data_IF_265535324159
#
_entry.id   IF_265535324159
#
_cell.length_a   1.000
_cell.length_b   1.000
_cell.length_c   1.000
_cell.angle_alpha   90.00
_cell.angle_beta   90.00
_cell.angle_gamma   90.00
#
_symmetry.space_group_name_H-M   'P 1'
#
loop_
_entity.id
_entity.type
_entity.pdbx_description
1 polymer ?
#
# COMPACT_ATOMS: atom_id res chain seq x y z
N UNK A 1 -16.13 -22.16 2.42
CA UNK A 1 -15.22 -21.60 1.22
C UNK A 1 -14.40 -23.15 1.22
N UNK A 2 -14.53 -23.92 -0.38
CA UNK A 2 -14.45 -24.74 -1.08
C UNK A 2 -13.11 -24.46 -1.71
N UNK A 3 -12.02 -25.66 -1.12
CA UNK A 3 -10.95 -25.61 -1.40
C UNK A 3 -10.88 -25.29 -2.81
N UNK A 4 -9.94 -24.52 -3.77
CA UNK A 4 -9.88 -24.37 -5.42
C UNK A 4 -8.54 -25.04 -5.22
N UNK A 5 -8.36 -26.42 -4.55
CA UNK A 5 -6.88 -26.93 -4.16
C UNK A 5 -6.86 -28.05 -5.55
N UNK A 6 -6.69 -27.98 -6.81
CA UNK A 6 -6.50 -28.66 -8.12
C UNK A 6 -5.32 -28.51 -8.34
N UNK A 7 -4.30 -29.12 -8.99
CA UNK A 7 -2.45 -29.45 -10.02
C UNK A 7 -3.09 -28.05 -10.93
N UNK A 8 -3.89 -28.43 -11.68
CA UNK A 8 -4.71 -27.41 -12.96
C UNK A 8 -4.71 -25.57 -12.36
N UNK A 9 -5.59 -25.45 -11.35
CA UNK A 9 -5.77 -24.23 -10.83
C UNK A 9 -4.84 -23.52 -10.16
N UNK A 10 -3.31 -24.53 -9.53
CA UNK A 10 -2.40 -23.81 -8.80
C UNK A 10 -1.67 -23.38 -10.04
N UNK A 11 -1.46 -24.31 -11.18
CA UNK A 11 -0.58 -23.64 -12.10
C UNK A 11 -1.09 -22.76 -12.85
N UNK A 12 -2.51 -22.41 -13.01
CA UNK A 12 -2.83 -21.23 -13.14
C UNK A 12 -2.95 -20.09 -12.42
N UNK A 13 -3.03 -20.29 -11.28
CA UNK A 13 -2.94 -19.27 -10.32
C UNK A 13 -1.25 -18.45 -10.36
N UNK A 14 -0.48 -19.44 -10.58
CA UNK A 14 1.24 -19.45 -10.17
C UNK A 14 1.53 -18.96 -11.77
N UNK A 15 0.50 -19.08 -12.85
CA UNK A 15 1.08 -18.23 -14.16
C UNK A 15 0.44 -17.10 -14.00
N UNK A 16 -0.71 -16.58 -13.44
CA UNK A 16 -1.30 -15.29 -13.13
C UNK A 16 -0.46 -14.28 -12.10
N UNK A 17 -0.06 -15.21 -11.30
CA UNK A 17 0.93 -14.12 -10.49
C UNK A 17 2.09 -13.96 -11.07
N UNK A 18 2.66 -14.65 -11.57
CA UNK A 18 3.83 -14.12 -12.31
C UNK A 18 3.40 -13.22 -13.51
N UNK A 19 2.61 -13.22 -14.23
CA UNK A 19 2.21 -12.09 -15.26
C UNK A 19 1.98 -10.80 -14.40
N UNK A 20 1.58 -10.88 -13.56
CA UNK A 20 1.50 -9.63 -12.73
C UNK A 20 2.36 -9.14 -11.87
N UNK A 21 3.23 -9.91 -11.91
CA UNK A 21 4.48 -9.30 -10.88
C UNK A 21 5.67 -9.11 -12.37
N UNK A 22 5.53 -9.18 -13.21
CA UNK A 22 6.36 -9.22 -14.59
C UNK A 22 6.62 -7.67 -15.07
N UNK A 23 8.07 -7.81 -15.22
CA UNK A 23 8.21 -5.93 -15.40
C UNK A 23 7.49 -4.94 -16.23
N UNK A 24 6.50 -5.78 -17.46
CA UNK A 24 6.20 -4.91 -18.92
C UNK A 24 4.96 -4.56 -17.80
N UNK A 25 4.07 -5.33 -17.76
CA UNK A 25 2.35 -5.69 -16.93
C UNK A 25 2.70 -4.70 -15.70
N UNK A 26 3.58 -4.94 -14.75
CA UNK A 26 4.04 -3.88 -13.49
C UNK A 26 3.95 -2.24 -13.93
N UNK A 27 4.88 -1.81 -15.27
CA UNK A 27 4.90 -0.73 -15.66
C UNK A 27 3.75 -0.38 -16.34
N UNK A 28 3.09 -1.19 -17.28
CA UNK A 28 1.81 -0.39 -17.81
C UNK A 28 0.78 -0.49 -16.35
N UNK A 29 0.68 -1.14 -15.79
CA UNK A 29 -1.10 -1.16 -14.86
C UNK A 29 -0.52 0.13 -14.06
N UNK A 30 0.58 0.31 -13.70
CA UNK A 30 0.97 1.26 -12.34
C UNK A 30 0.82 2.53 -13.31
N UNK A 31 1.46 2.80 -14.28
CA UNK A 31 0.97 4.37 -15.23
C UNK A 31 -0.62 4.30 -15.41
N UNK A 32 -1.11 3.04 -15.84
CA UNK A 32 -2.69 3.56 -15.95
C UNK A 32 -3.54 4.21 -14.54
N UNK A 33 -2.77 3.61 -13.61
CA UNK A 33 -3.20 3.83 -12.19
C UNK A 33 -2.87 5.06 -11.60
N UNK A 34 -1.54 5.51 -11.77
CA UNK A 34 -0.79 6.32 -10.84
C UNK A 34 -0.37 5.75 -9.80
N UNK A 35 -0.09 4.42 -9.79
CA UNK A 35 0.29 3.63 -8.38
C UNK A 35 1.83 3.27 -8.59
N UNK A 36 2.59 3.20 -7.67
CA UNK A 36 4.09 2.22 -7.48
C UNK A 36 4.33 1.02 -7.84
N UNK A 37 5.15 0.77 -8.71
CA UNK A 37 4.97 -1.32 -8.47
C UNK A 37 5.39 -2.06 -7.35
N UNK A 38 5.25 -3.16 -7.32
CA UNK A 38 5.85 -3.93 -5.96
C UNK A 38 7.18 -4.37 -6.00
N UNK A 39 7.56 -3.83 -7.47
CA UNK A 39 9.32 -4.10 -7.85
C UNK A 39 9.98 -3.09 -8.15
N UNK A 40 11.12 -2.38 -7.24
CA UNK A 40 11.74 -1.56 -7.67
C UNK A 40 12.48 -1.65 -9.39
N UNK A 41 13.04 -2.64 -9.97
CA UNK A 41 13.05 -2.87 -11.27
C UNK A 41 12.06 -2.89 -12.49
N UNK A 42 11.49 -1.82 -12.71
CA UNK A 42 10.27 -1.75 -13.97
C UNK A 42 11.43 -1.25 -15.28
N UNK A 43 10.22 -1.36 -16.15
CA UNK A 43 10.32 -0.96 -18.21
C UNK A 43 10.29 0.85 -17.54
N UNK A 44 11.74 1.38 -17.40
CA UNK A 44 11.38 2.89 -17.13
C UNK A 44 11.25 3.82 -18.59
N UNK A 45 11.63 2.87 -19.77
CA UNK A 45 10.81 2.92 -20.99
C UNK A 45 9.45 3.64 -21.21
N UNK A 46 8.42 3.04 -20.16
CA UNK A 46 6.81 2.91 -20.19
C UNK A 46 6.73 4.09 -18.51
N UNK A 47 7.45 4.55 -18.14
CA UNK A 47 7.35 5.23 -16.69
C UNK A 47 6.30 6.83 -16.73
N UNK A 48 5.68 6.91 -16.35
CA UNK A 48 5.08 8.32 -16.03
C UNK A 48 6.21 9.13 -14.86
N UNK A 49 5.61 10.61 -15.20
CA UNK A 49 6.55 11.39 -13.90
C UNK A 49 5.97 11.00 -12.17
N UNK A 50 4.83 10.41 -12.18
CA UNK A 50 4.35 10.02 -10.55
C UNK A 50 5.13 8.60 -10.22
N UNK A 51 5.65 7.70 -11.04
CA UNK A 51 5.90 6.09 -10.62
C UNK A 51 7.07 7.02 -10.60
N UNK A 52 8.16 7.73 -11.37
CA UNK A 52 9.36 7.86 -11.43
C UNK A 52 9.39 9.11 -9.77
N UNK A 53 8.78 9.33 -9.51
CA UNK A 53 8.85 10.28 -8.41
C UNK A 53 9.31 9.43 -7.32
N UNK A 54 7.95 8.33 -7.26
CA UNK A 54 7.52 7.45 -5.97
C UNK A 54 8.41 6.47 -5.77
N UNK A 55 9.34 6.05 -7.38
CA UNK A 55 11.01 5.05 -6.86
C UNK A 55 11.76 5.85 -6.26
N UNK A 56 12.02 7.43 -6.92
CA UNK A 56 13.20 8.06 -6.56
C UNK A 56 13.28 8.38 -5.15
N UNK A 57 11.65 8.63 -4.26
CA UNK A 57 11.56 8.89 -3.34
C UNK A 57 11.76 7.36 -1.89
N UNK A 58 11.60 6.58 -2.62
CA UNK A 58 12.18 4.94 -2.43
C UNK A 58 13.36 4.28 -2.02
N UNK A 59 14.43 5.35 -2.58
CA UNK A 59 15.39 4.68 -2.61
C UNK A 59 16.28 5.16 -1.33
N UNK A 60 15.22 6.12 -0.25
CA UNK A 60 16.09 6.10 1.10
C UNK A 60 14.90 5.15 1.89
N UNK A 61 15.52 4.62 2.56
CA UNK A 61 14.86 3.57 3.29
C UNK A 61 14.28 4.20 4.67
N UNK A 62 15.03 5.92 5.08
CA UNK A 62 14.12 6.60 5.87
C UNK A 62 12.79 6.98 5.69
N UNK A 63 12.36 6.79 3.86
CA UNK A 63 11.61 7.68 3.48
C UNK A 63 10.39 6.01 4.14
N UNK A 64 10.68 4.79 4.41
CA UNK A 64 9.59 3.65 3.85
C UNK A 64 9.28 3.24 5.64
N UNK A 65 7.95 3.33 5.94
CA UNK A 65 7.80 2.97 7.43
C UNK A 65 6.53 2.06 7.14
N UNK A 66 6.62 0.75 8.20
CA UNK A 66 5.30 -0.29 8.16
C UNK A 66 4.40 0.48 8.31
N UNK A 67 3.18 -0.05 7.60
CA UNK A 67 1.83 -0.05 7.50
C UNK A 67 1.21 -0.46 9.12
N UNK A 68 0.75 0.64 9.94
CA UNK A 68 -0.34 0.48 10.85
C UNK A 68 -0.95 -0.86 10.80
N UNK A 69 -1.37 -0.95 9.95
CA UNK A 69 -2.41 -2.05 9.73
C UNK A 69 -1.98 -3.09 9.96
N UNK A 70 -0.65 -3.77 9.77
CA UNK A 70 -0.12 -5.03 10.32
C UNK A 70 -0.16 -5.09 11.68
N UNK A 71 -0.73 -4.36 12.46
CA UNK A 71 -0.70 -4.54 13.92
C UNK A 71 -2.07 -4.04 14.28
N UNK A 72 -2.82 -3.01 13.89
CA UNK A 72 -3.87 -2.58 14.73
C UNK A 72 -4.99 -3.31 14.38
N UNK A 73 -5.90 -3.70 14.67
CA UNK A 73 -7.33 -4.05 14.40
C UNK A 73 -7.95 -2.81 13.97
N UNK A 74 -8.93 -3.32 12.54
CA UNK A 74 -9.93 -1.99 11.69
C UNK A 74 -10.77 -1.16 13.26
N UNK A 75 -11.11 -2.12 13.84
CA UNK A 75 -12.08 -1.63 15.24
C UNK A 75 -10.95 -0.54 16.13
N UNK A 76 -9.49 -0.63 16.04
CA UNK A 76 -8.50 0.21 16.37
C UNK A 76 -8.19 1.32 16.13
N UNK A 77 -8.20 0.99 14.70
CA UNK A 77 -7.62 1.96 13.85
C UNK A 77 -9.07 3.02 13.55
N UNK A 78 -10.33 2.76 13.84
CA UNK A 78 -11.14 3.55 13.32
C UNK A 78 -11.87 4.36 14.64
N UNK A 79 -11.35 3.57 15.44
CA UNK A 79 -11.06 4.86 17.36
C UNK A 79 -10.43 5.58 17.04
N UNK A 80 -9.20 5.30 16.78
CA UNK A 80 -8.26 6.44 16.68
C UNK A 80 -8.19 7.27 15.32
N UNK A 81 -8.87 7.27 14.37
CA UNK A 81 -9.30 7.90 13.35
C UNK A 81 -10.60 8.98 13.86
N UNK A 82 -11.36 8.52 14.43
CA UNK A 82 -12.51 9.34 14.87
C UNK A 82 -11.96 10.28 16.35
N UNK A 83 -10.87 9.78 17.09
CA UNK A 83 -10.27 10.16 18.16
C UNK A 83 -9.50 11.86 17.46
N UNK A 84 -8.79 11.44 16.55
CA UNK A 84 -8.20 12.49 15.68
C UNK A 84 -8.77 13.29 15.21
N UNK A 85 -10.09 13.39 14.45
CA UNK A 85 -10.91 13.69 13.93
C UNK A 85 -11.35 14.98 15.37
N UNK A 86 -11.56 14.20 16.13
CA UNK A 86 -12.27 14.90 17.15
C UNK A 86 -11.18 16.09 18.14
N UNK A 87 -10.29 15.61 18.06
CA UNK A 87 -8.75 16.75 18.52
C UNK A 87 -8.69 17.91 17.78
N UNK A 88 -8.52 17.40 16.24
CA UNK A 88 -8.45 18.44 14.87
C UNK A 88 -9.58 19.78 14.60
N UNK A 89 -10.92 19.02 15.70
CA UNK A 89 -12.33 19.67 15.01
C UNK A 89 -12.47 20.42 16.76
N UNK A 90 -11.89 20.16 17.49
CA UNK A 90 -11.87 20.80 18.82
C UNK A 90 -10.73 21.59 19.40
N UNK A 91 -10.99 23.18 19.64
CA UNK A 91 -9.47 23.72 19.76
C UNK A 91 -9.26 23.85 20.81
N UNK A 92 -10.79 22.96 22.28
CA UNK A 92 -10.23 23.17 23.36
C UNK A 92 -10.29 21.76 23.71
N UNK A 93 -10.09 20.54 23.14
CA UNK A 93 -8.97 19.62 23.38
C UNK A 93 -7.53 19.91 23.96
N UNK A 94 -7.33 19.52 25.24
CA UNK A 94 -6.07 19.64 25.80
C UNK A 94 -5.35 18.26 25.03
N UNK A 95 -4.05 18.52 24.66
CA UNK A 95 -3.18 17.19 24.06
C UNK A 95 -3.01 16.63 24.98
N UNK A 96 -3.20 16.67 26.32
CA UNK A 96 -3.11 15.63 27.44
C UNK A 96 -3.97 14.25 27.29
N UNK A 97 -5.44 15.01 27.65
CA UNK A 97 -6.23 14.21 27.28
C UNK A 97 -6.46 13.00 26.20
N UNK A 98 -5.72 14.01 24.91
CA UNK A 98 -6.15 13.34 23.37
C UNK A 98 -5.11 12.20 23.76
N UNK A 99 -4.07 12.34 23.81
CA UNK A 99 -2.95 11.21 24.71
C UNK A 99 -3.31 9.79 25.24
N UNK A 100 -4.64 10.48 26.65
CA UNK A 100 -4.74 9.36 27.52
C UNK A 100 -6.12 8.68 26.89
N UNK A 101 -7.02 8.82 25.39
CA UNK A 101 -7.51 7.80 25.27
C UNK A 101 -7.08 6.85 24.22
#
# INVERSE_FOLDING_TARGET
SSQLDGPVLDAGQFQLVSIMISRGVQASVNVANGCIPVRDVVYMSLSDDSMQLGLDILKDPANVVTSANNWLSNDTTGQMQELIAEFWANDDMPIADAQKR
#
